data_IF_865216045726
#
_entry.id   IF_865216045726
#
_cell.length_a   1.000
_cell.length_b   1.000
_cell.length_c   1.000
_cell.angle_alpha   90.00
_cell.angle_beta   90.00
_cell.angle_gamma   90.00
#
_symmetry.space_group_name_H-M   'P 1'
#
loop_
_entity.id
_entity.type
_entity.pdbx_description
1 polymer ?
#
# COMPACT_ATOMS: atom_id res chain seq x y z
N UNK A 1 -47.25 47.04 -25.97
CA UNK A 1 -46.16 46.41 -26.53
C UNK A 1 -44.57 46.65 -26.25
N UNK A 2 -43.63 46.57 -25.35
CA UNK A 2 -42.77 46.69 -24.71
C UNK A 2 -41.64 45.90 -25.00
N UNK A 3 -40.67 46.33 -25.80
CA UNK A 3 -39.72 45.70 -26.24
C UNK A 3 -38.33 45.61 -25.21
N UNK A 4 -37.89 44.29 -24.91
CA UNK A 4 -36.94 44.94 -24.11
C UNK A 4 -36.06 43.96 -25.30
N UNK A 5 -34.66 45.18 -24.44
CA UNK A 5 -33.42 45.03 -25.37
C UNK A 5 -32.30 44.03 -24.62
N UNK A 6 -31.90 42.79 -25.22
CA UNK A 6 -30.52 42.14 -24.38
C UNK A 6 -29.36 42.60 -24.67
N UNK A 7 -28.72 42.92 -23.75
CA UNK A 7 -27.20 43.72 -23.73
C UNK A 7 -26.84 42.55 -23.59
N UNK A 8 -25.91 42.15 -24.33
CA UNK A 8 -24.88 40.69 -23.96
C UNK A 8 -23.55 41.15 -23.38
N UNK A 9 -23.48 40.88 -22.26
CA UNK A 9 -22.19 41.53 -21.27
C UNK A 9 -21.23 40.29 -21.46
N UNK A 10 -20.42 40.49 -22.26
CA UNK A 10 -19.21 39.51 -22.25
C UNK A 10 -18.43 39.29 -20.73
N UNK A 11 -18.38 38.64 -20.01
CA UNK A 11 -17.98 38.30 -18.60
C UNK A 11 -16.68 37.79 -19.13
N UNK A 12 -15.53 38.35 -19.20
CA UNK A 12 -14.13 38.00 -19.00
C UNK A 12 -13.92 36.59 -18.73
N UNK A 13 -13.97 35.22 -18.76
CA UNK A 13 -13.78 34.18 -18.25
C UNK A 13 -12.46 34.33 -17.42
N UNK A 14 -11.98 34.92 -16.68
CA UNK A 14 -11.01 34.48 -15.65
C UNK A 14 -10.74 32.99 -15.26
N UNK A 15 -9.51 32.34 -16.32
CA UNK A 15 -9.68 30.79 -15.59
C UNK A 15 -8.73 31.02 -14.22
N UNK A 16 -9.44 30.98 -13.22
CA UNK A 16 -8.38 30.68 -12.05
C UNK A 16 -8.02 29.34 -12.21
N UNK A 17 -6.86 29.33 -13.13
CA UNK A 17 -5.66 28.04 -12.89
C UNK A 17 -5.34 27.87 -11.57
N UNK A 18 -5.81 26.94 -10.59
CA UNK A 18 -5.33 27.26 -9.48
C UNK A 18 -3.72 27.03 -9.24
N UNK A 19 -2.97 27.86 -9.64
CA UNK A 19 -1.24 27.45 -9.82
C UNK A 19 -1.04 26.91 -8.32
N UNK A 20 -1.16 25.61 -8.35
CA UNK A 20 -0.28 24.89 -7.28
C UNK A 20 1.17 25.10 -7.29
N UNK A 21 1.50 25.80 -6.25
CA UNK A 21 3.07 25.35 -5.86
C UNK A 21 3.85 24.57 -6.60
N UNK A 22 4.54 24.75 -7.56
CA UNK A 22 5.38 23.46 -8.29
C UNK A 22 6.23 23.60 -6.96
N UNK A 23 6.60 22.48 -6.60
CA UNK A 23 7.83 22.13 -5.75
C UNK A 23 9.06 22.61 -6.56
N UNK A 24 10.05 23.66 -6.57
CA UNK A 24 10.86 23.71 -7.61
C UNK A 24 11.57 22.58 -7.74
N UNK A 25 11.77 21.71 -6.77
CA UNK A 25 12.67 20.44 -7.00
C UNK A 25 12.52 19.75 -8.11
N UNK A 26 10.98 19.75 -8.37
CA UNK A 26 10.32 18.31 -8.65
C UNK A 26 10.94 18.15 -9.57
N UNK A 27 11.28 19.12 -11.14
CA UNK A 27 12.07 18.76 -12.25
C UNK A 27 13.36 18.03 -12.34
N UNK A 28 14.11 18.74 -11.35
CA UNK A 28 15.18 18.25 -10.71
C UNK A 28 14.94 16.85 -10.17
N UNK A 29 14.29 16.28 -9.78
CA UNK A 29 14.30 15.00 -9.11
C UNK A 29 13.41 13.78 -10.32
N UNK A 30 12.67 14.36 -10.95
CA UNK A 30 12.56 13.50 -12.62
C UNK A 30 13.69 13.56 -13.48
N UNK A 31 14.72 14.62 -13.46
CA UNK A 31 15.67 14.56 -14.77
C UNK A 31 17.08 13.43 -13.56
N UNK A 32 16.85 13.25 -12.33
CA UNK A 32 17.92 12.26 -11.48
C UNK A 32 16.88 11.15 -11.70
N UNK A 33 16.21 10.34 -11.68
CA UNK A 33 15.27 9.44 -11.85
C UNK A 33 15.74 9.04 -13.23
N UNK A 34 15.37 9.92 -14.02
CA UNK A 34 15.53 9.38 -15.44
C UNK A 34 16.61 9.11 -15.72
N UNK A 35 17.73 9.64 -15.52
CA UNK A 35 19.21 9.13 -16.28
C UNK A 35 19.51 8.49 -15.36
N UNK A 36 19.64 7.60 -13.94
CA UNK A 36 19.56 6.70 -13.18
C UNK A 36 19.19 5.73 -13.53
N UNK A 37 17.93 5.19 -14.05
CA UNK A 37 17.63 3.62 -14.43
C UNK A 37 18.48 2.72 -14.61
N UNK A 38 19.63 3.32 -14.97
CA UNK A 38 20.78 2.10 -15.43
C UNK A 38 21.80 1.47 -14.10
N UNK A 39 21.66 2.62 -13.08
CA UNK A 39 22.39 2.29 -11.76
C UNK A 39 21.33 1.09 -11.30
N UNK A 40 20.33 0.79 -11.62
CA UNK A 40 19.77 -0.13 -10.33
C UNK A 40 19.61 -1.08 -11.22
N UNK A 41 20.23 -1.60 -12.67
CA UNK A 41 19.81 -2.89 -13.57
C UNK A 41 21.06 -4.03 -13.25
N UNK A 42 20.77 -4.71 -12.61
CA UNK A 42 21.96 -6.22 -12.49
C UNK A 42 20.93 -6.99 -13.26
N UNK A 43 21.95 -8.15 -13.70
CA UNK A 43 22.10 -9.71 -14.89
C UNK A 43 23.13 -10.38 -14.16
N UNK A 44 22.22 -11.19 -13.85
CA UNK A 44 22.85 -12.81 -13.13
C UNK A 44 21.98 -14.00 -13.66
N UNK A 45 22.36 -14.72 -14.40
CA UNK A 45 21.73 -15.70 -15.54
C UNK A 45 21.91 -17.22 -14.61
N UNK A 46 22.83 -17.61 -14.04
CA UNK A 46 23.33 -18.30 -12.91
C UNK A 46 23.00 -18.32 -11.54
N UNK A 47 22.26 -19.32 -10.70
CA UNK A 47 22.24 -19.74 -9.22
C UNK A 47 23.54 -19.27 -9.09
N UNK A 48 24.08 -18.26 -7.89
CA UNK A 48 24.90 -18.40 -6.60
C UNK A 48 24.75 -18.66 -5.63
N UNK A 49 25.50 -18.94 -4.83
CA UNK A 49 25.18 -18.92 -2.86
C UNK A 49 23.98 -18.79 -2.88
N UNK A 50 23.55 -17.54 -2.16
CA UNK A 50 21.64 -17.59 -2.27
C UNK A 50 21.38 -16.60 -3.20
N UNK A 51 21.65 -16.09 -4.08
CA UNK A 51 21.22 -15.58 -5.58
C UNK A 51 20.44 -16.44 -6.32
N UNK A 52 19.04 -16.00 -6.84
CA UNK A 52 18.58 -16.96 -7.64
C UNK A 52 18.81 -16.61 -9.12
N UNK A 53 19.06 -17.35 -10.20
CA UNK A 53 19.62 -16.57 -11.18
C UNK A 53 18.59 -16.42 -12.64
N UNK A 54 18.15 -15.17 -12.92
CA UNK A 54 17.17 -14.33 -13.43
C UNK A 54 17.25 -14.31 -15.08
N UNK A 55 16.81 -15.05 -16.08
CA UNK A 55 16.80 -15.00 -17.47
C UNK A 55 17.17 -13.87 -18.28
N UNK A 56 16.38 -12.77 -17.54
CA UNK A 56 16.41 -10.95 -17.90
C UNK A 56 17.15 -10.66 -16.91
N UNK A 57 17.65 -9.38 -17.82
CA UNK A 57 18.26 -7.77 -16.87
C UNK A 57 16.74 -7.58 -15.84
N UNK A 58 16.96 -7.03 -14.85
CA UNK A 58 15.97 -6.72 -13.62
C UNK A 58 16.60 -5.68 -13.30
N UNK A 59 15.68 -4.86 -12.90
CA UNK A 59 16.01 -3.94 -11.49
C UNK A 59 15.70 -4.47 -9.71
N UNK A 60 16.02 -3.33 -9.22
CA UNK A 60 16.61 -3.57 -7.81
C UNK A 60 16.27 -2.42 -7.15
N UNK A 61 15.87 -2.14 -6.09
CA UNK A 61 15.63 -1.03 -5.42
C UNK A 61 15.87 -0.18 -5.10
N UNK A 62 17.36 -0.60 -4.89
CA UNK A 62 18.38 0.74 -5.17
C UNK A 62 19.85 0.43 -5.49
N UNK A 63 20.32 1.49 -5.83
CA UNK A 63 21.47 1.51 -6.19
C UNK A 63 22.90 1.33 -5.78
N UNK A 64 22.56 1.36 -4.53
CA UNK A 64 23.45 1.45 -2.97
C UNK A 64 24.06 -0.68 -3.76
N UNK A 65 24.76 -0.42 -2.38
CA UNK A 65 25.31 -2.12 -1.75
C UNK A 65 24.52 -2.65 -1.74
N UNK A 66 23.13 -2.36 -1.11
CA UNK A 66 22.57 -3.26 -0.42
C UNK A 66 21.23 -3.51 -0.86
N UNK A 67 20.08 -4.88 -1.13
CA UNK A 67 19.18 -5.10 -2.10
C UNK A 67 19.30 -5.29 -3.55
N UNK A 68 20.52 -6.22 -3.54
CA UNK A 68 21.19 -6.03 -4.88
C UNK A 68 20.44 -7.86 -5.94
N UNK A 69 18.97 -7.75 -5.08
CA UNK A 69 18.28 -8.86 -5.57
C UNK A 69 17.07 -8.06 -6.32
N UNK A 70 15.78 -9.02 -7.51
CA UNK A 70 14.78 -8.72 -7.20
C UNK A 70 13.85 -8.23 -6.14
N UNK A 71 12.92 -7.76 -5.69
CA UNK A 71 11.80 -7.84 -4.94
C UNK A 71 10.22 -7.86 -5.76
N UNK A 72 9.61 -8.66 -5.44
CA UNK A 72 8.29 -8.61 -6.24
C UNK A 72 7.27 -7.24 -5.90
N UNK A 73 6.89 -7.04 -5.02
CA UNK A 73 6.27 -5.27 -5.10
C UNK A 73 6.44 -4.45 -5.56
N UNK A 74 7.88 -4.02 -5.42
CA UNK A 74 8.62 -2.97 -5.64
C UNK A 74 8.93 -3.11 -7.00
N UNK A 75 9.06 -4.32 -7.66
CA UNK A 75 9.03 -4.12 -9.64
C UNK A 75 7.92 -3.57 -9.82
N UNK A 76 6.73 -3.70 -9.31
CA UNK A 76 4.98 -2.83 -9.76
C UNK A 76 5.31 -1.72 -10.07
N UNK A 77 5.93 -1.47 -8.89
CA UNK A 77 5.97 0.25 -9.51
C UNK A 77 7.16 0.88 -9.80
N UNK A 78 8.16 0.07 -10.01
CA UNK A 78 9.08 0.42 -10.80
C UNK A 78 8.97 0.11 -12.43
N UNK A 79 8.58 -0.61 -12.25
CA UNK A 79 7.80 -1.30 -14.59
C UNK A 79 6.65 -0.09 -14.25
N UNK A 80 5.85 0.79 -13.38
CA UNK A 80 5.23 1.59 -14.22
C UNK A 80 6.02 2.99 -13.95
N UNK A 81 7.15 3.14 -13.28
CA UNK A 81 7.89 4.40 -13.67
C UNK A 81 8.82 4.44 -15.17
N UNK A 82 9.67 3.00 -14.93
CA UNK A 82 10.27 2.19 -16.22
C UNK A 82 9.34 2.64 -17.91
N UNK A 83 7.96 2.48 -17.79
CA UNK A 83 7.41 2.20 -18.78
C UNK A 83 7.06 4.20 -19.30
N UNK A 84 6.72 4.73 -18.13
CA UNK A 84 6.57 6.44 -18.11
C UNK A 84 7.78 6.89 -18.92
N UNK A 85 9.08 6.01 -18.35
CA UNK A 85 10.74 6.91 -19.25
C UNK A 85 10.94 5.86 -20.01
N UNK A 86 10.16 4.94 -20.95
CA UNK A 86 10.47 4.61 -22.56
C UNK A 86 10.92 3.53 -22.18
N UNK A 87 11.17 2.78 -21.35
CA UNK A 87 11.88 0.99 -21.03
C UNK A 87 11.39 0.30 -20.67
N UNK A 88 9.90 0.06 -21.37
CA UNK A 88 9.10 -1.11 -21.54
C UNK A 88 9.25 -2.32 -21.96
N UNK A 89 10.62 -2.48 -22.34
CA UNK A 89 11.19 -3.78 -22.70
C UNK A 89 12.48 -4.39 -21.24
N UNK A 90 12.18 -3.46 -20.14
CA UNK A 90 12.98 -3.89 -18.70
C UNK A 90 12.22 -4.27 -18.00
N UNK A 91 10.53 -3.43 -18.37
CA UNK A 91 9.50 -3.70 -17.67
C UNK A 91 9.01 -5.25 -18.05
N UNK A 92 9.06 -5.51 -18.91
CA UNK A 92 9.12 -6.77 -19.63
C UNK A 92 9.62 -7.74 -19.07
N UNK A 93 11.25 -7.42 -19.10
CA UNK A 93 12.09 -7.91 -18.40
C UNK A 93 11.78 -8.84 -17.14
N UNK A 94 11.74 -7.82 -16.33
CA UNK A 94 11.27 -7.96 -14.88
C UNK A 94 10.26 -8.74 -14.85
N UNK A 95 9.35 -8.70 -15.40
CA UNK A 95 7.76 -8.97 -15.32
C UNK A 95 7.80 -10.98 -15.74
N UNK A 96 9.01 -11.32 -16.56
CA UNK A 96 9.37 -12.38 -17.14
C UNK A 96 10.19 -12.98 -16.54
N UNK A 97 11.24 -12.16 -15.78
CA UNK A 97 11.95 -13.10 -14.45
C UNK A 97 10.67 -13.12 -13.39
N UNK A 98 9.70 -12.74 -12.88
CA UNK A 98 8.88 -12.77 -12.09
C UNK A 98 8.01 -13.86 -12.38
N UNK A 99 7.38 -14.09 -13.27
CA UNK A 99 6.99 -15.23 -14.04
C UNK A 99 7.79 -16.76 -13.92
N UNK A 100 8.96 -16.42 -14.03
CA UNK A 100 9.93 -17.71 -14.12
C UNK A 100 10.21 -17.92 -12.90
N UNK A 101 10.34 -17.11 -12.06
CA UNK A 101 10.23 -17.61 -10.36
C UNK A 101 8.69 -18.32 -10.12
N UNK A 102 7.63 -17.88 -10.56
CA UNK A 102 6.62 -18.98 -10.16
C UNK A 102 6.40 -20.25 -10.98
N UNK A 103 7.17 -20.14 -12.16
CA UNK A 103 7.17 -21.63 -12.89
C UNK A 103 8.40 -22.29 -12.11
N UNK A 104 9.14 -21.89 -11.78
CA UNK A 104 10.28 -22.79 -10.79
C UNK A 104 9.71 -22.47 -9.34
N UNK A 105 8.87 -22.28 -8.65
CA UNK A 105 8.75 -22.35 -7.36
C UNK A 105 7.70 -22.73 -7.19
N UNK A 106 6.52 -22.35 -7.92
CA UNK A 106 4.92 -22.23 -7.94
C UNK A 106 4.52 -20.66 -6.90
N UNK A 107 5.73 -19.93 -6.65
CA UNK A 107 5.06 -18.52 -5.91
C UNK A 107 6.21 -17.96 -6.31
N UNK A 108 6.10 -16.55 -6.53
CA UNK A 108 7.32 -15.14 -6.55
C UNK A 108 7.32 -15.49 -4.63
N UNK A 109 9.17 -15.12 -4.58
CA UNK A 109 9.55 -15.47 -3.36
C UNK A 109 9.72 -13.44 -2.87
N UNK A 110 9.46 -13.25 -1.84
CA UNK A 110 10.02 -12.09 -1.45
C UNK A 110 10.69 -11.14 -1.77
N UNK A 111 12.04 -11.78 -2.32
CA UNK A 111 12.66 -11.35 -3.19
C UNK A 111 13.79 -12.66 -4.22
N UNK A 112 14.48 -12.38 -4.87
CA UNK A 112 15.14 -13.47 -5.51
C UNK A 112 16.56 -14.50 -5.10
N UNK A 113 16.33 -14.41 -3.60
CA UNK A 113 17.65 -15.17 -2.86
C UNK A 113 16.60 -16.48 -1.78
N UNK A 114 17.03 -17.39 -2.27
CA UNK A 114 16.55 -19.00 -1.20
C UNK A 114 16.42 -18.33 -0.05
N UNK A 115 17.00 -17.52 0.66
CA UNK A 115 15.96 -17.64 1.79
C UNK A 115 14.77 -16.91 1.88
N UNK A 116 14.31 -16.50 0.88
CA UNK A 116 13.23 -16.39 0.85
C UNK A 116 12.01 -17.03 0.40
N UNK A 117 12.64 -18.37 0.36
CA UNK A 117 11.49 -19.36 0.17
C UNK A 117 10.19 -19.72 1.05
N UNK A 118 10.49 -19.38 2.45
CA UNK A 118 9.08 -19.38 3.17
C UNK A 118 8.03 -18.51 2.89
N UNK A 119 8.46 -17.18 2.53
CA UNK A 119 7.12 -15.83 1.68
C UNK A 119 7.64 -15.44 0.85
N UNK A 120 6.33 -15.06 0.27
CA UNK A 120 6.36 -14.38 -0.80
C UNK A 120 6.16 -13.05 -0.39
N UNK A 121 5.51 -12.12 -1.81
CA UNK A 121 5.37 -11.06 -0.97
C UNK A 121 3.83 -10.58 -1.58
N UNK A 122 3.09 -9.52 -1.44
CA UNK A 122 1.85 -8.94 -2.09
C UNK A 122 1.50 -9.10 -3.16
N UNK A 123 0.63 -9.54 -4.09
CA UNK A 123 0.50 -10.37 -5.41
C UNK A 123 0.01 -8.85 -6.26
N UNK A 124 1.36 -8.84 -7.21
CA UNK A 124 0.97 -6.84 -8.05
C UNK A 124 1.13 -8.00 -9.97
N UNK A 125 1.90 -9.50 -9.75
CA UNK A 125 2.02 -9.74 -11.48
C UNK A 125 1.48 -9.88 -12.56
N UNK A 126 -0.06 -9.90 -12.07
CA UNK A 126 -1.42 -9.57 -12.49
C UNK A 126 -1.66 -8.74 -13.11
N UNK A 127 -1.05 -7.66 -12.73
CA UNK A 127 -1.24 -6.30 -12.94
C UNK A 127 0.09 -5.71 -14.07
N UNK A 128 0.91 -6.54 -13.89
CA UNK A 128 2.35 -6.11 -14.34
C UNK A 128 2.03 -6.81 -16.01
N UNK A 129 1.42 -8.36 -15.78
CA UNK A 129 1.24 -8.88 -17.41
C UNK A 129 0.25 -8.34 -17.72
N UNK A 130 -0.93 -7.13 -17.20
CA UNK A 130 -1.81 -6.57 -18.02
C UNK A 130 -1.44 -5.49 -18.64
N UNK A 131 -0.74 -5.14 -17.68
CA UNK A 131 0.29 -3.93 -18.13
C UNK A 131 1.38 -3.90 -19.91
N UNK A 132 2.00 -5.00 -19.53
CA UNK A 132 3.14 -5.38 -20.48
C UNK A 132 2.00 -5.68 -21.53
N UNK A 133 0.82 -6.72 -21.24
CA UNK A 133 0.18 -7.42 -22.91
C UNK A 133 -0.48 -5.69 -23.37
N UNK A 134 -1.22 -4.96 -22.68
CA UNK A 134 -1.95 -3.62 -23.33
C UNK A 134 -0.74 -2.96 -24.09
N UNK A 135 0.66 -3.05 -24.03
CA UNK A 135 1.51 -2.79 -24.91
C UNK A 135 2.36 -3.04 -26.25
N UNK A 136 2.16 -4.92 -25.91
CA UNK A 136 2.59 -5.66 -26.86
C UNK A 136 1.59 -5.80 -27.61
N UNK A 137 0.22 -6.29 -27.02
CA UNK A 137 -0.68 -7.15 -27.99
C UNK A 137 -0.70 -8.66 -28.10
N UNK A 138 0.57 -8.75 -27.37
CA UNK A 138 1.37 -10.32 -27.46
C UNK A 138 -0.05 -11.78 -27.43
N UNK A 139 -0.52 -12.38 -28.09
CA UNK A 139 -1.49 -13.45 -27.51
C UNK A 139 -0.71 -14.70 -26.77
N UNK A 140 0.30 -14.67 -27.63
CA UNK A 140 0.93 -16.27 -27.18
C UNK A 140 1.62 -16.20 -25.82
N UNK A 141 2.26 -14.66 -26.08
CA UNK A 141 3.00 -14.29 -24.51
C UNK A 141 2.00 -13.88 -23.01
N UNK A 142 0.94 -13.74 -23.35
CA UNK A 142 0.06 -13.77 -22.72
C UNK A 142 -0.72 -15.00 -22.45
N UNK A 143 -1.19 -16.20 -23.13
CA UNK A 143 -1.10 -17.19 -23.06
C UNK A 143 -0.18 -17.68 -21.74
N UNK A 144 0.81 -17.98 -21.92
CA UNK A 144 1.80 -18.53 -21.32
C UNK A 144 1.79 -18.11 -19.74
N UNK A 145 1.35 -16.53 -20.18
CA UNK A 145 2.25 -15.90 -18.32
C UNK A 145 0.41 -16.42 -17.86
N UNK A 146 -0.28 -16.37 -18.38
CA UNK A 146 -1.96 -16.65 -17.61
C UNK A 146 -1.94 -17.94 -16.86
N UNK A 147 -1.26 -19.09 -17.47
CA UNK A 147 -0.91 -20.01 -17.35
C UNK A 147 -0.34 -20.15 -15.71
N UNK A 148 0.52 -19.36 -15.97
CA UNK A 148 1.57 -19.45 -14.71
C UNK A 148 0.97 -18.45 -13.25
N UNK A 149 0.30 -17.18 -13.98
CA UNK A 149 -0.17 -16.51 -13.16
C UNK A 149 -1.37 -17.28 -12.40
N UNK A 150 -1.82 -18.54 -12.83
CA UNK A 150 -2.97 -19.27 -12.12
C UNK A 150 -2.41 -20.28 -11.53
N UNK A 151 -0.80 -20.55 -11.80
CA UNK A 151 -0.37 -21.61 -10.52
C UNK A 151 -0.08 -20.26 -9.09
N UNK A 152 0.49 -19.23 -9.14
CA UNK A 152 0.85 -18.44 -8.18
C UNK A 152 -0.58 -18.07 -7.66
N UNK A 153 -2.15 -17.70 -8.33
CA UNK A 153 -3.42 -17.96 -7.85
C UNK A 153 -3.54 -18.74 -6.96
N UNK A 154 -3.52 -19.90 -7.02
CA UNK A 154 -3.03 -21.37 -6.84
C UNK A 154 -2.30 -21.77 -5.28
N UNK A 155 -1.33 -21.25 -5.36
CA UNK A 155 -1.12 -20.76 -4.16
C UNK A 155 -1.53 -20.16 -3.04
N UNK A 156 -1.84 -18.76 -3.64
CA UNK A 156 -2.41 -17.91 -2.71
C UNK A 156 -3.70 -18.36 -2.09
N UNK A 157 -4.47 -19.29 -3.08
CA UNK A 157 -5.70 -20.14 -2.26
C UNK A 157 -5.74 -21.44 -1.84
N UNK A 158 -4.53 -21.99 -1.82
CA UNK A 158 -4.60 -22.58 -0.82
C UNK A 158 -3.67 -22.71 0.15
N UNK A 159 -2.51 -21.94 0.32
CA UNK A 159 -1.75 -21.69 1.72
C UNK A 159 -1.89 -20.37 2.46
N UNK A 160 -2.63 -19.91 2.10
CA UNK A 160 -3.35 -18.12 2.23
C UNK A 160 -4.66 -18.05 2.33
N UNK A 161 -5.52 -19.17 2.10
CA UNK A 161 -6.82 -18.52 1.99
C UNK A 161 -7.17 -18.79 3.84
N UNK A 162 -8.66 -18.42 4.39
CA UNK A 162 -8.79 -18.50 5.71
C UNK A 162 -10.62 -19.39 5.60
N UNK A 163 -10.96 -19.56 6.99
CA UNK A 163 -12.54 -19.74 7.19
C UNK A 163 -13.18 -18.85 6.37
N UNK A 164 -12.69 -17.53 6.24
CA UNK A 164 -14.00 -16.39 6.08
C UNK A 164 -14.15 -16.28 4.64
N UNK A 165 -12.96 -17.20 3.55
CA UNK A 165 -12.86 -17.08 2.26
C UNK A 165 -12.13 -16.14 1.62
N UNK A 166 -11.58 -15.23 2.91
CA UNK A 166 -10.55 -13.75 2.42
C UNK A 166 -9.01 -14.77 3.09
N UNK A 167 -8.23 -14.12 1.94
CA UNK A 167 -6.64 -14.26 2.46
C UNK A 167 -6.00 -13.59 3.61
N UNK A 168 -5.22 -14.01 3.87
CA UNK A 168 -3.89 -14.13 4.77
C UNK A 168 -2.63 -13.79 4.45
N UNK A 169 -1.97 -12.98 5.36
CA UNK A 169 -0.85 -13.32 5.13
C UNK A 169 0.18 -14.20 6.14
N UNK A 170 0.93 -15.02 5.30
CA UNK A 170 1.49 -16.44 6.50
C UNK A 170 2.66 -16.64 6.12
N UNK A 171 3.16 -18.09 5.97
CA UNK A 171 4.82 -18.33 6.14
C UNK A 171 4.92 -19.54 6.30
N UNK A 172 5.98 -20.48 5.79
CA UNK A 172 6.48 -21.59 6.04
C UNK A 172 7.92 -21.83 6.63
N UNK A 173 7.99 -20.93 7.36
CA UNK A 173 8.97 -21.13 7.78
C UNK A 173 9.47 -22.58 8.76
N UNK A 174 11.14 -22.55 8.98
CA UNK A 174 11.97 -23.34 9.32
C UNK A 174 11.77 -22.58 10.75
N UNK A 175 11.87 -23.20 12.31
CA UNK A 175 11.68 -23.01 13.50
C UNK A 175 13.70 -22.21 13.32
N UNK A 176 14.39 -22.44 12.68
CA UNK A 176 15.47 -21.28 12.58
C UNK A 176 15.66 -20.45 11.99
N UNK A 177 14.63 -20.19 11.16
CA UNK A 177 14.12 -18.71 10.55
C UNK A 177 13.13 -18.30 11.40
N UNK A 178 12.30 -18.59 12.49
CA UNK A 178 11.44 -18.17 13.35
C UNK A 178 12.17 -17.84 14.32
N UNK A 179 13.14 -17.78 14.87
CA UNK A 179 14.11 -17.71 15.72
C UNK A 179 14.47 -16.56 15.98
N UNK A 180 15.21 -16.55 14.23
CA UNK A 180 15.99 -15.47 13.24
C UNK A 180 15.29 -14.35 13.51
N UNK A 181 13.83 -14.23 13.19
CA UNK A 181 13.31 -13.19 13.02
C UNK A 181 12.28 -12.87 14.82
N UNK A 182 12.46 -13.85 15.36
CA UNK A 182 12.58 -13.49 16.79
C UNK A 182 13.17 -12.23 17.32
N UNK A 183 14.82 -12.34 17.18
CA UNK A 183 16.00 -11.93 17.24
C UNK A 183 15.91 -10.73 16.36
N UNK A 184 15.33 -10.77 15.27
CA UNK A 184 15.18 -9.05 14.74
C UNK A 184 13.92 -8.42 14.72
N UNK A 185 12.88 -9.01 15.44
CA UNK A 185 11.85 -8.08 15.76
C UNK A 185 12.05 -7.83 17.30
N UNK A 186 12.53 -8.38 18.09
CA UNK A 186 13.17 -7.98 19.77
C UNK A 186 13.94 -6.43 19.58
N UNK A 187 15.54 -7.15 18.34
CA UNK A 187 16.24 -5.81 18.10
C UNK A 187 15.50 -4.51 17.55
N UNK A 188 14.46 -4.95 16.84
CA UNK A 188 13.75 -3.54 16.13
C UNK A 188 12.98 -2.74 17.14
N UNK A 189 12.26 -3.23 18.42
CA UNK A 189 11.51 -3.10 19.93
C UNK A 189 12.21 -2.78 20.31
N UNK A 190 13.39 -2.86 20.94
CA UNK A 190 14.82 -2.25 21.53
C UNK A 190 14.71 -3.20 23.03
N UNK A 191 14.44 -4.55 22.67
CA UNK A 191 14.32 -5.77 23.78
C UNK A 191 14.23 -7.40 23.33
N UNK A 192 14.94 -7.94 23.86
CA UNK A 192 15.30 -9.51 23.85
C UNK A 192 13.70 -9.87 24.23
N UNK A 193 13.33 -10.31 23.30
CA UNK A 193 11.78 -10.97 23.39
C UNK A 193 11.79 -12.64 24.44
N UNK A 194 12.94 -13.11 24.20
CA UNK A 194 13.24 -14.38 25.47
C UNK A 194 13.17 -14.14 26.40
N UNK A 195 13.79 -12.93 27.33
CA UNK A 195 13.68 -12.52 28.15
C UNK A 195 12.54 -11.67 28.97
N UNK A 196 11.25 -12.18 28.05
CA UNK A 196 9.72 -11.72 28.43
C UNK A 196 9.08 -12.78 28.89
N UNK A 197 9.88 -14.15 29.62
CA UNK A 197 8.82 -14.75 29.71
C UNK A 197 7.88 -15.31 29.03
N UNK A 198 7.84 -15.25 27.61
CA UNK A 198 6.86 -16.12 27.30
C UNK A 198 7.02 -17.35 27.19
N UNK A 199 5.58 -18.31 26.50
CA UNK A 199 5.72 -19.94 26.31
C UNK A 199 6.61 -20.05 25.00
N UNK A 200 7.47 -21.27 25.03
CA UNK A 200 7.77 -21.78 24.02
C UNK A 200 6.86 -21.10 22.40
N UNK A 201 5.64 -21.56 22.78
CA UNK A 201 4.34 -21.61 21.67
C UNK A 201 4.39 -20.49 21.81
N UNK A 202 4.10 -19.59 22.30
CA UNK A 202 3.95 -17.94 21.99
C UNK A 202 5.32 -17.34 21.48
N UNK A 203 6.36 -17.65 21.54
CA UNK A 203 7.90 -17.20 20.82
C UNK A 203 7.29 -17.78 19.58
N UNK A 204 6.95 -19.08 19.33
CA UNK A 204 6.61 -19.91 17.79
C UNK A 204 6.04 -18.93 16.75
N UNK A 205 4.51 -18.63 17.68
CA UNK A 205 3.34 -18.02 16.63
C UNK A 205 4.29 -16.66 16.48
N UNK A 206 4.55 -16.12 17.74
CA UNK A 206 4.88 -14.43 17.23
C UNK A 206 6.41 -14.70 16.21
N UNK A 207 6.92 -15.37 16.40
CA UNK A 207 7.94 -15.08 15.20
C UNK A 207 7.29 -15.53 13.39
N UNK A 208 6.57 -16.58 13.63
CA UNK A 208 5.92 -16.70 12.72
C UNK A 208 5.11 -15.55 11.87
N UNK A 209 4.23 -14.82 12.79
CA UNK A 209 3.68 -13.66 12.46
C UNK A 209 4.21 -12.27 12.08
N UNK A 210 5.70 -12.19 12.62
CA UNK A 210 6.89 -11.72 12.11
C UNK A 210 7.32 -12.41 10.23
N UNK A 211 7.69 -13.08 9.94
CA UNK A 211 7.91 -13.81 9.03
C UNK A 211 6.83 -13.29 8.01
N UNK A 212 5.12 -13.43 8.53
CA UNK A 212 4.08 -13.21 7.94
C UNK A 212 3.70 -11.58 7.60
N UNK A 213 4.13 -11.11 8.52
CA UNK A 213 4.73 -9.67 8.18
C UNK A 213 5.62 -8.88 7.47
N UNK A 214 6.88 -9.71 7.15
CA UNK A 214 7.87 -9.66 5.86
C UNK A 214 6.81 -10.09 4.56
N UNK A 215 6.31 -11.14 4.67
CA UNK A 215 5.07 -11.47 3.27
C UNK A 215 4.49 -10.21 3.00
N UNK A 216 3.76 -9.64 3.73
CA UNK A 216 3.10 -8.45 3.76
C UNK A 216 3.48 -7.11 3.24
N UNK A 217 5.01 -6.97 3.22
CA UNK A 217 6.08 -6.10 3.15
C UNK A 217 5.73 -4.73 4.10
N UNK A 218 5.04 -5.20 4.97
CA UNK A 218 4.81 -3.52 5.83
C UNK A 218 5.68 -4.57 7.65
N UNK A 219 6.98 -4.60 7.41
CA UNK A 219 7.60 -5.42 8.27
C UNK A 219 8.46 -3.81 8.75
N UNK A 220 8.82 -4.25 10.23
CA UNK A 220 7.21 -4.04 11.44
C UNK A 220 6.48 -2.76 11.71
N UNK A 221 5.01 -2.96 11.97
CA UNK A 221 4.48 -2.03 11.84
C UNK A 221 2.50 -2.14 13.02
N UNK A 222 2.43 -1.46 12.91
CA UNK A 222 1.07 -1.47 14.51
C UNK A 222 0.47 -2.34 13.91
N UNK A 223 -0.03 -2.48 12.58
CA UNK A 223 -1.33 -2.74 11.80
C UNK A 223 -2.00 -4.41 12.22
N UNK A 224 -1.19 -5.04 12.42
CA UNK A 224 -1.54 -6.47 13.13
C UNK A 224 -1.60 -6.92 14.80
N UNK A 225 -0.86 -5.85 15.32
CA UNK A 225 -0.90 -5.73 16.79
C UNK A 225 0.54 -7.37 16.86
N UNK A 226 1.22 -7.24 16.19
CA UNK A 226 2.01 -8.69 15.96
C UNK A 226 1.36 -10.34 15.97
N UNK A 227 0.53 -9.77 15.04
CA UNK A 227 -0.60 -11.22 15.10
C UNK A 227 -1.03 -11.56 13.56
N UNK A 228 0.08 -10.66 12.61
CA UNK A 228 -0.28 -10.71 11.05
C UNK A 228 -0.88 -12.24 10.62
N UNK A 229 -0.71 -13.48 11.35
CA UNK A 229 -1.55 -14.26 10.17
C UNK A 229 -2.75 -14.73 10.91
N UNK A 230 -2.99 -13.23 11.78
CA UNK A 230 -4.96 -13.50 12.47
C UNK A 230 -5.38 -12.78 11.63
N UNK A 231 -5.18 -12.06 10.87
CA UNK A 231 -5.73 -10.98 10.10
C UNK A 231 -5.79 -11.32 8.53
N UNK A 232 -7.24 -10.76 7.76
CA UNK A 232 -7.32 -10.59 6.39
C UNK A 232 -7.25 -9.09 5.67
N UNK A 233 -6.42 -9.39 5.48
CA UNK A 233 -5.72 -7.95 4.95
C UNK A 233 -6.21 -7.29 3.90
N UNK A 234 -6.75 -6.11 4.02
CA UNK A 234 -7.25 -5.39 2.92
C UNK A 234 -6.74 -5.33 1.29
N UNK A 235 -5.71 -4.49 1.80
CA UNK A 235 -4.57 -4.71 0.44
C UNK A 235 -3.99 -6.31 -0.14
N UNK A 236 -4.23 -7.57 0.83
CA UNK A 236 -3.88 -8.60 -0.06
C UNK A 236 -4.74 -8.88 -0.76
N UNK A 237 -6.88 -8.73 -0.64
CA UNK A 237 -8.20 -9.03 -0.99
C UNK A 237 -8.05 -8.36 -1.97
N UNK A 238 -7.79 -6.78 -1.59
CA UNK A 238 -7.91 -6.12 -3.09
C UNK A 238 -6.79 -6.34 -4.23
N UNK A 239 -5.81 -7.26 -4.13
CA UNK A 239 -4.85 -7.41 -5.09
C UNK A 239 -5.30 -8.62 -5.51
N UNK A 240 -5.96 -9.94 -4.96
CA UNK A 240 -6.59 -10.34 -5.37
C UNK A 240 -7.96 -10.94 -5.99
N UNK A 241 -8.56 -9.80 -6.14
CA UNK A 241 -9.81 -9.06 -6.40
C UNK A 241 -9.47 -9.00 -7.94
N UNK A 242 -8.36 -8.29 -7.81
CA UNK A 242 -7.10 -7.77 -9.17
C UNK A 242 -6.80 -8.80 -10.22
N UNK A 243 -6.41 -9.54 -9.05
CA UNK A 243 -6.26 -11.33 -10.06
C UNK A 243 -7.52 -12.06 -10.89
N UNK A 244 -8.64 -11.83 -10.36
CA UNK A 244 -9.69 -12.21 -10.75
C UNK A 244 -10.51 -11.71 -11.51
N UNK A 245 -10.31 -10.13 -12.28
CA UNK A 245 -10.85 -9.49 -12.70
C UNK A 245 -9.59 -9.51 -14.29
N UNK A 246 -8.59 -9.57 -13.87
CA UNK A 246 -7.58 -9.67 -15.35
C UNK A 246 -7.51 -10.93 -15.20
N UNK A 247 -7.72 -12.11 -14.75
CA UNK A 247 -8.15 -13.52 -15.17
C UNK A 247 -8.96 -13.94 -16.41
N UNK A 248 -10.54 -13.22 -15.51
CA UNK A 248 -11.62 -12.61 -16.64
C UNK A 248 -11.56 -12.21 -17.99
N UNK A 249 -10.54 -11.18 -18.07
CA UNK A 249 -10.12 -10.58 -19.08
C UNK A 249 -9.52 -11.37 -20.11
N UNK A 250 -8.09 -12.06 -19.22
CA UNK A 250 -7.67 -12.62 -19.82
C UNK A 250 -7.66 -13.64 -20.49
N UNK A 251 -9.26 -14.35 -20.34
CA UNK A 251 -9.59 -15.67 -20.79
C UNK A 251 -10.26 -14.75 -22.07
N UNK A 252 -10.79 -13.60 -21.74
CA UNK A 252 -11.73 -13.05 -22.97
C UNK A 252 -10.94 -12.64 -23.98
N UNK A 253 -9.71 -12.23 -23.69
CA UNK A 253 -8.34 -12.06 -24.85
C UNK A 253 -8.08 -12.72 -25.56
N UNK A 254 -8.13 -14.17 -25.04
CA UNK A 254 -7.42 -15.56 -25.41
C UNK A 254 -8.59 -16.60 -25.96
N UNK A 255 -9.93 -15.81 -26.12
CA UNK A 255 -11.08 -16.92 -26.39
C UNK A 255 -11.45 -17.64 -25.59
N UNK A 256 -11.48 -18.27 -24.18
CA UNK A 256 -11.38 -19.03 -23.22
C UNK A 256 -12.73 -18.66 -22.71
N UNK A 257 -14.19 -18.95 -23.00
CA UNK A 257 -15.52 -18.58 -22.98
C UNK A 257 -15.85 -18.98 -21.37
N UNK A 258 -15.89 -19.98 -21.49
CA UNK A 258 -15.72 -20.85 -20.27
C UNK A 258 -15.29 -20.34 -18.47
N UNK A 259 -13.65 -19.81 -19.10
CA UNK A 259 -12.99 -19.32 -17.45
C UNK A 259 -14.09 -18.27 -17.30
N UNK A 260 -14.31 -17.29 -18.22
CA UNK A 260 -14.44 -15.86 -17.93
C UNK A 260 -15.66 -16.15 -17.35
N UNK A 261 -16.85 -16.59 -17.13
CA UNK A 261 -18.02 -16.55 -15.96
C UNK A 261 -17.85 -16.67 -14.25
N UNK A 262 -16.35 -17.80 -14.93
CA UNK A 262 -15.82 -18.77 -13.25
C UNK A 262 -15.05 -17.29 -12.83
N UNK A 263 -14.50 -16.85 -13.16
CA UNK A 263 -13.61 -15.96 -12.48
C UNK A 263 -14.30 -14.35 -12.41
N UNK A 264 -15.13 -13.90 -13.26
CA UNK A 264 -16.25 -12.71 -12.70
C UNK A 264 -16.77 -13.25 -10.87
N UNK A 265 -17.25 -14.60 -11.00
CA UNK A 265 -17.82 -14.81 -10.04
C UNK A 265 -17.03 -14.87 -8.67
N UNK A 266 -15.69 -15.22 -8.90
CA UNK A 266 -14.95 -15.50 -7.79
C UNK A 266 -14.66 -14.06 -7.58
N UNK A 267 -14.74 -12.94 -8.12
CA UNK A 267 -14.08 -11.56 -7.91
C UNK A 267 -15.40 -10.87 -7.17
N UNK A 268 -16.57 -11.23 -7.66
CA UNK A 268 -18.00 -10.89 -7.03
C UNK A 268 -17.78 -11.49 -5.70
N UNK A 269 -18.10 -12.95 -5.32
CA UNK A 269 -17.56 -13.47 -4.19
C UNK A 269 -16.41 -12.74 -3.38
N UNK A 270 -15.33 -12.43 -3.69
CA UNK A 270 -14.32 -11.58 -2.94
C UNK A 270 -15.08 -10.58 -2.53
N UNK A 271 -15.50 -9.43 -3.53
CA UNK A 271 -16.04 -8.69 -2.96
C UNK A 271 -17.21 -8.21 -1.71
N UNK A 272 -18.27 -9.65 -2.58
CA UNK A 272 -18.91 -9.95 -1.19
C UNK A 272 -18.50 -9.88 0.24
N UNK A 273 -17.04 -10.71 0.41
CA UNK A 273 -16.23 -10.98 1.58
C UNK A 273 -15.89 -9.62 2.11
N UNK A 274 -15.08 -8.86 0.96
CA UNK A 274 -14.63 -7.74 1.67
C UNK A 274 -15.91 -6.36 2.22
N UNK A 275 -17.15 -6.46 1.62
CA UNK A 275 -18.00 -5.75 2.37
C UNK A 275 -18.35 -6.59 3.61
N UNK A 276 -18.56 -7.72 3.65
CA UNK A 276 -18.87 -8.29 4.45
C UNK A 276 -18.30 -8.31 5.97
N UNK A 277 -17.10 -8.26 6.21
CA UNK A 277 -16.22 -8.70 7.00
C UNK A 277 -15.38 -7.28 7.13
N UNK A 278 -14.75 -6.50 6.47
CA UNK A 278 -13.73 -5.26 6.26
C UNK A 278 -14.48 -4.03 6.61
N UNK A 279 -15.91 -3.89 6.05
CA UNK A 279 -16.24 -2.67 5.95
C UNK A 279 -17.55 -2.50 7.11
N UNK A 280 -17.24 -1.31 8.15
CA UNK A 280 -17.94 -0.53 9.16
C UNK A 280 -18.62 0.68 8.51
N UNK A 281 -20.38 0.22 8.81
CA UNK A 281 -21.45 0.87 8.23
C UNK A 281 -21.32 2.53 9.38
N UNK A 282 -20.75 1.83 10.79
CA UNK A 282 -21.07 2.92 11.66
C UNK A 282 -19.82 3.93 11.46
N UNK A 283 -18.90 3.68 11.36
CA UNK A 283 -17.70 3.76 11.23
C UNK A 283 -17.36 5.12 9.40
N UNK A 284 -18.51 3.97 8.66
CA UNK A 284 -18.31 4.50 7.40
C UNK A 284 -17.12 4.63 7.00
N UNK A 285 -16.39 2.91 7.21
CA UNK A 285 -15.18 2.90 6.65
C UNK A 285 -14.60 1.62 6.51
N UNK A 286 -13.66 1.26 6.04
CA UNK A 286 -12.94 -0.17 5.66
C UNK A 286 -11.62 -0.60 6.59
N UNK A 287 -10.94 -1.64 7.70
CA UNK A 287 -10.48 -1.68 8.60
C UNK A 287 -9.89 -3.32 7.95
N UNK A 288 -8.58 -4.09 8.02
CA UNK A 288 -8.33 -5.45 7.88
C UNK A 288 -9.25 -6.03 8.82
N UNK A 289 -9.65 -7.52 9.14
CA UNK A 289 -10.01 -8.42 9.18
C UNK A 289 -9.52 -9.28 10.53
N UNK A 290 -9.81 -8.99 11.51
CA UNK A 290 -9.38 -10.16 12.89
C UNK A 290 -10.04 -11.35 12.25
N UNK A 291 -10.10 -12.77 11.82
CA UNK A 291 -10.58 -13.52 11.70
C UNK A 291 -10.54 -14.56 12.63
N UNK A 292 -9.46 -14.56 13.84
CA UNK A 292 -9.27 -15.17 14.83
C UNK A 292 -10.06 -15.24 16.13
N UNK A 293 -10.71 -13.47 16.36
CA UNK A 293 -11.55 -12.64 17.34
C UNK A 293 -12.74 -12.44 16.42
N UNK A 294 -13.23 -12.43 15.46
CA UNK A 294 -14.18 -12.01 14.72
C UNK A 294 -14.88 -10.95 14.95
N UNK A 295 -13.22 -10.18 14.48
CA UNK A 295 -13.29 -8.32 14.60
C UNK A 295 -12.73 -7.56 13.99
N UNK A 296 -13.05 -6.64 13.39
CA UNK A 296 -12.43 -5.24 12.83
C UNK A 296 -11.12 -5.07 13.18
N UNK A 297 -10.07 -4.89 12.85
CA UNK A 297 -9.36 -4.26 13.27
C UNK A 297 -9.43 -2.42 13.47
N UNK A 298 -8.74 -2.33 15.04
CA UNK A 298 -8.73 -0.72 15.25
C UNK A 298 -7.94 0.12 14.69
N UNK A 299 -7.46 -0.37 13.60
CA UNK A 299 -6.34 0.28 13.11
C UNK A 299 -7.10 0.34 11.81
N UNK A 300 -6.98 2.07 11.53
CA UNK A 300 -7.30 2.82 9.89
C UNK A 300 -5.65 2.93 9.79
N UNK A 301 -5.33 2.02 8.53
CA UNK A 301 -4.01 1.75 7.67
C UNK A 301 -4.60 3.04 6.24
N UNK A 302 -2.88 3.03 5.57
CA UNK A 302 -2.94 3.04 4.01
C UNK A 302 -3.82 2.13 3.04
N UNK A 303 -3.62 0.78 3.74
CA UNK A 303 -4.03 0.18 2.51
C UNK A 303 -5.64 -0.13 2.52
N UNK A 304 -6.48 0.84 2.98
CA UNK A 304 -7.70 0.96 2.86
C UNK A 304 -7.70 1.29 1.00
N UNK A 305 -6.90 2.26 0.55
CA UNK A 305 -6.36 2.73 -0.69
C UNK A 305 -6.52 1.95 -1.53
N UNK A 306 -5.95 1.08 -1.30
CA UNK A 306 -6.31 -0.57 -2.06
C UNK A 306 -6.98 -0.71 -2.95
N UNK A 307 -8.72 -1.06 -2.40
CA UNK A 307 -9.56 -0.68 -2.72
C UNK A 307 -10.30 0.15 -3.64
N UNK A 308 -9.79 1.48 -3.45
CA UNK A 308 -10.12 2.42 -4.85
C UNK A 308 -9.39 2.19 -5.99
N UNK A 309 -8.06 1.76 -5.79
CA UNK A 309 -6.97 1.12 -6.79
C UNK A 309 -7.83 -0.37 -7.76
N UNK A 310 -7.65 -1.43 -6.47
CA UNK A 310 -8.47 -2.17 -7.57
C UNK A 310 -9.72 -2.07 -7.62
N UNK A 311 -10.95 -1.20 -7.42
CA UNK A 311 -12.39 -1.20 -7.85
C UNK A 311 -12.83 -2.18 -7.09
N UNK A 312 -12.41 -3.29 -5.85
CA UNK A 312 -12.85 -4.11 -4.92
C UNK A 312 -13.89 -3.67 -4.60
N UNK A 313 -14.40 -2.78 -4.11
CA UNK A 313 -16.01 -2.22 -3.75
C UNK A 313 -16.46 -1.50 -4.56
N UNK A 314 -18.05 -1.27 -4.61
CA UNK A 314 -18.76 -0.11 -5.61
C UNK A 314 -18.17 0.94 -5.24
N UNK A 315 -18.27 1.54 -6.01
CA UNK A 315 -18.22 3.37 -6.68
C UNK A 315 -18.35 4.32 -5.25
N UNK A 316 -19.72 3.78 -4.85
CA UNK A 316 -20.48 4.11 -3.61
C UNK A 316 -19.87 4.60 -2.44
N UNK A 317 -18.69 3.68 -2.04
CA UNK A 317 -18.09 3.43 -1.05
C UNK A 317 -16.97 4.28 -1.24
N UNK A 318 -16.48 5.23 -2.39
CA UNK A 318 -15.11 5.39 -2.51
C UNK A 318 -15.34 6.96 -1.63
N UNK A 319 -15.96 7.75 -0.92
CA UNK A 319 -16.44 8.84 -0.39
C UNK A 319 -15.79 8.54 0.93
N UNK A 320 -16.37 7.26 1.34
CA UNK A 320 -15.76 6.49 3.10
C UNK A 320 -14.59 6.38 2.81
N UNK A 321 -13.56 5.79 1.58
CA UNK A 321 -12.00 5.46 1.83
C UNK A 321 -11.50 6.66 1.84
N UNK A 322 -11.81 7.46 0.85
CA UNK A 322 -11.26 9.08 0.70
C UNK A 322 -11.53 9.59 2.24
N UNK A 323 -12.21 9.58 3.15
CA UNK A 323 -12.68 10.13 4.21
C UNK A 323 -11.10 9.76 5.16
N UNK A 324 -10.67 8.11 4.90
CA UNK A 324 -9.46 8.44 6.05
C UNK A 324 -8.00 8.98 5.33
N UNK A 325 -8.21 9.74 4.34
CA UNK A 325 -6.94 10.95 4.21
C UNK A 325 -7.10 11.88 5.70
N UNK A 326 -8.52 12.13 6.14
CA UNK A 326 -8.03 13.28 7.13
C UNK A 326 -7.20 12.46 8.41
N UNK A 327 -7.83 11.46 8.83
CA UNK A 327 -7.07 10.99 10.43
C UNK A 327 -5.45 10.45 9.72
N UNK A 328 -5.22 9.98 8.61
CA UNK A 328 -3.98 9.96 8.73
C UNK A 328 -3.03 11.01 8.07
N UNK A 329 -3.34 12.30 7.52
CA UNK A 329 -2.78 13.71 7.37
C UNK A 329 -2.34 14.10 8.88
N UNK A 330 -3.48 14.34 9.79
CA UNK A 330 -3.50 14.80 10.73
C UNK A 330 -2.10 13.73 11.63
N UNK A 331 -2.06 12.55 11.90
CA UNK A 331 -1.07 12.18 12.75
C UNK A 331 0.28 12.32 12.20
N UNK A 332 0.42 12.25 10.77
CA UNK A 332 1.66 12.73 10.24
C UNK A 332 1.95 14.61 10.61
N UNK A 333 1.32 15.29 10.80
CA UNK A 333 1.36 16.51 11.61
C UNK A 333 2.07 16.90 12.95
N UNK A 334 1.49 15.74 14.10
CA UNK A 334 1.64 15.49 15.64
C UNK A 334 3.21 14.65 15.56
N UNK A 335 4.20 14.49 14.50
CA UNK A 335 5.40 13.86 14.69
C UNK A 335 5.35 12.35 14.55
N UNK A 336 4.29 11.78 14.33
CA UNK A 336 4.21 10.33 13.98
C UNK A 336 4.81 10.28 12.62
N UNK A 337 5.83 9.98 12.05
CA UNK A 337 5.99 10.08 10.53
C UNK A 337 5.70 8.43 10.29
N UNK A 338 4.15 9.13 9.64
CA UNK A 338 4.25 7.19 8.93
C UNK A 338 4.66 7.67 7.53
N UNK A 339 6.01 6.78 7.32
CA UNK A 339 6.57 6.17 6.31
C UNK A 339 5.65 5.81 5.43
N UNK A 340 4.50 6.44 4.17
CA UNK A 340 3.79 5.75 3.51
C UNK A 340 5.20 5.25 2.27
N UNK A 341 4.68 3.89 2.51
CA UNK A 341 6.11 3.29 1.07
C UNK A 341 5.62 3.91 -0.39
N UNK A 342 6.25 5.15 -0.70
CA UNK A 342 6.11 5.77 -1.92
C UNK A 342 5.04 6.13 -2.32
N UNK A 343 4.87 7.70 -3.11
CA UNK A 343 3.57 8.37 -3.49
C UNK A 343 3.03 7.28 -4.13
N UNK A 344 1.49 6.95 -3.67
CA UNK A 344 0.29 6.29 -4.40
C UNK A 344 0.44 7.53 -4.90
N UNK A 345 0.61 6.96 -6.36
CA UNK A 345 0.13 8.33 -7.50
C UNK A 345 -1.37 8.08 -7.35
N UNK A 346 -1.76 9.13 -7.06
CA UNK A 346 -3.22 9.90 -6.79
C UNK A 346 -2.88 10.61 -8.31
N UNK A 347 -3.10 9.70 -8.74
CA UNK A 347 -2.99 10.05 -10.56
C UNK A 347 -4.55 11.43 -10.72
N UNK A 348 -4.30 12.19 -11.03
CA UNK A 348 -5.16 13.64 -11.09
C UNK A 348 -6.44 13.72 -11.96
N UNK A 349 -6.85 12.64 -11.34
CA UNK A 349 -8.56 12.23 -12.50
C UNK A 349 -9.58 12.07 -11.21
N UNK A 350 -9.63 12.16 -10.23
CA UNK A 350 -10.88 12.15 -9.37
C UNK A 350 -11.72 13.60 -10.47
N UNK A 351 -12.59 13.57 -10.94
CA UNK A 351 -13.28 14.83 -11.32
C UNK A 351 -13.82 15.90 -10.93
N UNK A 352 -13.54 17.02 -11.26
CA UNK A 352 -13.48 18.02 -10.28
C UNK A 352 -15.43 18.21 -10.04
N UNK A 353 -16.06 17.88 -8.87
CA UNK A 353 -17.42 17.61 -8.74
C UNK A 353 -18.12 17.39 -7.54
N UNK A 354 -17.53 17.83 -6.29
CA UNK A 354 -18.11 18.10 -5.23
C UNK A 354 -17.25 19.47 -4.55
N UNK A 355 -18.16 20.35 -4.66
CA UNK A 355 -17.96 21.68 -3.80
C UNK A 355 -18.17 21.29 -2.48
N UNK A 356 -17.20 21.74 -1.43
CA UNK A 356 -16.95 22.19 -0.40
C UNK A 356 -16.44 23.62 0.00
N UNK A 357 -17.48 24.26 0.28
CA UNK A 357 -16.73 25.84 0.12
C UNK A 357 -16.70 25.51 1.43
N UNK A 358 -15.37 26.17 1.89
CA UNK A 358 -14.81 26.53 3.16
C UNK A 358 -13.91 27.84 3.28
N UNK A 359 -15.14 28.89 3.32
CA UNK A 359 -14.70 30.43 3.41
C UNK A 359 -13.12 30.67 4.53
N UNK A 360 -12.00 31.35 3.71
CA UNK A 360 -11.18 31.43 4.89
C UNK A 360 -11.74 32.64 5.30
N UNK A 361 -11.69 32.45 7.26
CA UNK A 361 -11.18 33.79 7.71
C UNK A 361 -10.12 33.43 8.82
N UNK A 362 -8.89 34.41 8.27
CA UNK A 362 -7.56 34.06 9.38
C UNK A 362 -8.03 34.75 11.07
N UNK A 363 -6.93 33.76 11.50
CA UNK A 363 -7.50 34.83 13.07
C UNK A 363 -7.28 35.92 13.57
N UNK A 364 -8.41 36.40 14.12
CA UNK A 364 -8.79 37.61 14.66
C UNK A 364 -8.01 37.82 15.86
N UNK A 365 -6.86 38.38 15.66
CA UNK A 365 -6.19 39.76 16.68
C UNK A 365 -6.79 40.26 17.66
N UNK A 366 -6.81 39.50 18.88
CA UNK A 366 -7.12 39.85 20.17
C UNK A 366 -5.67 41.08 20.24
N UNK A 367 -5.22 41.78 20.51
CA UNK A 367 -4.16 42.86 21.51
C UNK A 367 -4.63 42.95 22.72
N UNK A 368 -3.21 42.44 23.41
CA UNK A 368 -2.77 43.04 24.59
C UNK A 368 -1.48 43.47 24.91
N UNK A 369 -1.60 44.52 25.73
CA UNK A 369 0.13 44.81 25.17
C UNK A 369 0.57 44.00 26.81
N UNK A 370 2.23 44.07 25.95
CA UNK A 370 2.85 43.63 27.25
C UNK A 370 4.38 43.31 26.44
N UNK A 371 5.11 44.82 26.40
CA UNK A 371 6.67 45.43 26.10
C UNK A 371 7.47 43.74 27.13
N UNK A 372 7.95 43.16 26.36
CA UNK A 372 9.34 43.60 26.19
C UNK A 372 10.28 42.48 25.37
N UNK A 373 11.57 43.04 24.86
CA UNK A 373 12.63 42.18 24.61
C UNK A 373 12.62 41.20 22.93
N UNK A 374 13.17 41.74 22.01
CA UNK A 374 13.70 41.85 21.13
C UNK A 374 14.92 41.25 21.36
N UNK A 375 15.92 40.01 21.13
CA UNK A 375 17.29 40.04 20.12
C UNK A 375 16.90 38.85 19.04
N UNK A 376 17.06 39.56 17.89
CA UNK A 376 17.88 39.16 16.57
C UNK A 376 18.93 38.31 16.84
N UNK A 377 19.66 37.70 16.13
CA UNK A 377 20.31 37.56 14.88
C UNK A 377 20.63 36.76 13.69
N UNK A 378 20.67 37.23 12.81
CA UNK A 378 20.88 36.80 11.10
C UNK A 378 21.75 35.97 11.12
N UNK A 379 21.25 34.83 9.40
CA UNK A 379 22.29 35.48 8.82
C UNK A 379 23.86 34.99 8.49
N UNK A 380 23.99 33.66 8.34
CA UNK A 380 25.26 33.71 7.17
C UNK A 380 25.49 32.32 6.12
N UNK A 381 25.25 32.40 5.02
CA UNK A 381 25.26 31.81 3.89
C UNK A 381 26.79 31.69 3.65
N UNK A 382 27.45 30.38 3.24
CA UNK A 382 28.44 30.13 2.63
C UNK A 382 28.77 28.77 1.67
N UNK A 383 28.55 28.95 0.12
CA UNK A 383 28.99 27.76 -0.47
C UNK A 383 30.50 27.28 -0.24
N UNK A 384 30.46 26.02 -0.28
CA UNK A 384 31.78 25.91 -1.01
C UNK A 384 31.27 23.90 -1.46
N UNK A 385 31.55 23.71 -2.67
CA UNK A 385 31.73 22.80 -3.51
C UNK A 385 33.11 22.49 -3.39
N UNK A 386 33.87 21.60 -2.67
CA UNK A 386 34.90 20.44 -3.70
C UNK A 386 34.87 19.64 -3.01
N UNK A 387 35.01 18.36 -3.82
CA UNK A 387 35.60 16.96 -4.39
C UNK A 387 36.46 16.60 -2.62
N UNK A 388 36.19 15.25 -1.68
CA UNK A 388 37.42 14.41 -1.76
C UNK A 388 36.98 12.99 -1.42
N UNK A 389 37.16 12.00 -1.87
CA UNK A 389 36.43 10.59 -1.15
C UNK A 389 37.91 10.10 0.08
N UNK A 390 36.72 9.14 0.39
CA UNK A 390 37.13 8.38 1.37
C UNK A 390 36.11 8.74 3.00
N UNK A 391 35.88 7.84 3.49
CA UNK A 391 35.10 7.65 4.64
C UNK A 391 35.56 8.09 6.34
N UNK A 392 34.85 8.83 7.13
CA UNK A 392 35.15 9.04 8.43
C UNK A 392 33.76 8.50 9.37
N UNK A 393 33.61 7.58 10.00
CA UNK A 393 33.56 7.69 11.61
C UNK A 393 31.93 8.16 12.39
N UNK A 394 31.64 7.07 13.08
CA UNK A 394 30.62 7.52 14.20
C UNK A 394 30.89 8.69 14.84
N UNK A 395 29.66 9.69 15.00
CA UNK A 395 29.62 10.49 16.26
C UNK A 395 28.93 10.32 17.19
N UNK A 396 28.72 9.65 18.39
CA UNK A 396 27.90 9.53 19.54
C UNK A 396 27.44 10.84 19.82
N UNK A 397 26.33 11.11 19.71
CA UNK A 397 25.68 11.82 20.73
C UNK A 397 24.15 11.13 21.86
N UNK A 398 24.62 11.69 23.40
CA UNK A 398 24.16 11.42 24.37
C UNK A 398 22.68 11.96 24.49
N UNK A 399 22.46 10.79 26.36
CA UNK A 399 21.00 11.01 26.30
C UNK A 399 20.14 11.99 26.84
N UNK A 400 19.19 11.87 26.60
CA UNK A 400 17.90 13.04 27.02
C UNK A 400 16.52 12.77 26.64
N UNK A 401 16.52 11.58 27.51
CA UNK A 401 15.94 10.32 27.93
C UNK A 401 14.43 10.41 29.09
N UNK A 402 15.08 11.43 30.19
CA UNK A 402 14.67 12.02 31.41
C UNK A 402 13.87 12.86 32.02
N UNK A 403 14.03 13.41 30.88
CA UNK A 403 12.35 14.89 30.84
C UNK A 403 11.13 14.09 30.34
N UNK A 404 11.04 13.38 29.51
CA UNK A 404 9.89 13.06 29.32
C UNK A 404 9.23 11.88 30.26
N UNK A 405 10.26 10.88 30.63
CA UNK A 405 9.23 10.35 31.75
C UNK A 405 8.55 10.70 33.21
N UNK A 406 9.22 12.06 33.21
CA UNK A 406 8.63 12.39 34.83
C UNK A 406 7.00 13.25 34.53
N UNK A 407 6.94 14.18 33.66
CA UNK A 407 5.53 14.06 32.92
C UNK A 407 4.88 13.32 32.95
N UNK A 408 4.66 12.00 32.98
CA UNK A 408 4.18 10.90 32.61
C UNK A 408 3.23 10.41 34.10
N UNK A 409 4.67 10.97 34.84
CA UNK A 409 4.25 10.60 36.60
C UNK A 409 3.11 11.08 36.84
N UNK A 410 3.69 12.84 36.79
CA UNK A 410 2.75 13.75 37.22
C UNK A 410 1.01 13.59 36.97
N UNK A 411 0.50 13.09 35.78
CA UNK A 411 -0.66 12.96 34.87
C UNK A 411 -1.13 11.88 35.54
N UNK A 412 -0.93 10.78 36.16
CA UNK A 412 -1.21 9.93 37.03
C UNK A 412 -1.51 9.98 38.39
N UNK A 413 -0.97 10.97 39.35
CA UNK A 413 -1.30 11.42 40.57
C UNK A 413 -2.91 12.30 39.95
N UNK A 414 -3.57 12.93 39.50
CA UNK A 414 -4.20 13.46 39.59
C UNK A 414 -5.78 13.18 39.29
N UNK A 415 -6.23 11.73 39.69
CA UNK A 415 -6.75 11.20 39.78
C UNK A 415 -8.81 11.78 39.22
N UNK A 416 -8.71 10.61 38.16
CA UNK A 416 -9.91 11.20 37.53
C UNK A 416 -10.71 10.13 37.12
N UNK A 417 -11.61 9.80 37.24
CA UNK A 417 -12.14 8.24 37.53
C UNK A 417 -13.18 8.24 36.38
N UNK A 418 -13.41 6.99 35.93
CA UNK A 418 -13.87 6.18 35.46
C UNK A 418 -15.16 5.69 35.90
N UNK A 419 -16.57 6.51 35.00
CA UNK A 419 -17.89 5.38 35.69
C UNK A 419 -18.35 5.22 33.93
N UNK A 420 -19.23 4.19 34.12
CA UNK A 420 -19.84 3.22 33.38
C UNK A 420 -21.33 4.63 33.33
N UNK A 421 -22.04 3.44 31.65
CA UNK A 421 -23.27 2.97 31.90
C UNK A 421 -23.20 2.05 30.91
N UNK A 422 -24.03 0.69 31.30
CA UNK A 422 -25.18 -0.10 30.60
C UNK A 422 -26.38 0.06 30.27
N UNK A 423 -26.42 -0.04 28.63
CA UNK A 423 -27.64 0.04 28.17
C UNK A 423 -27.98 -1.31 27.73
N UNK A 424 -28.78 -2.09 27.62
CA UNK A 424 -29.38 -3.03 27.12
C UNK A 424 -30.25 -3.51 26.05
N UNK A 425 -30.55 -3.86 24.77
CA UNK A 425 -31.60 -3.83 24.28
C UNK A 425 -31.38 -4.97 22.86
N UNK A 426 -32.85 -6.15 22.86
CA UNK A 426 -32.33 -7.35 21.96
C UNK A 426 -33.82 -6.77 21.08
N UNK A 427 -33.72 -7.38 19.51
CA UNK A 427 -34.36 -7.98 19.09
C UNK A 427 -35.12 -7.54 17.56
N UNK A 428 -34.74 -7.88 16.23
CA UNK A 428 -35.77 -7.54 15.23
C UNK A 428 -36.71 -7.02 14.21
N UNK A 429 -36.54 -6.93 12.93
CA UNK A 429 -37.30 -6.28 12.19
C UNK A 429 -36.64 -6.22 10.61
N UNK A 430 -37.06 -7.07 9.55
CA UNK A 430 -36.54 -6.73 8.29
C UNK A 430 -37.40 -5.86 7.73
N UNK A 431 -36.49 -5.16 6.04
CA UNK A 431 -37.50 -4.18 5.62
C UNK A 431 -36.47 -4.15 4.07
N UNK A 432 -36.89 -4.88 3.12
CA UNK A 432 -36.23 -4.53 1.69
C UNK A 432 -36.10 -3.10 1.37
N UNK A 433 -35.39 -2.63 0.35
CA UNK A 433 -35.52 -1.50 -0.15
C UNK A 433 -34.14 -1.28 -1.02
N UNK A 434 -34.51 -1.38 -2.41
CA UNK A 434 -34.49 -1.07 -3.87
C UNK A 434 -32.65 -0.96 -3.54
N UNK A 435 -32.34 -2.03 -4.41
CA UNK A 435 -30.95 -1.87 -5.36
C UNK A 435 -30.80 -0.62 -6.42
N UNK A 436 -30.21 0.36 -6.18
CA UNK A 436 -29.34 0.58 -7.67
C UNK A 436 -28.27 0.58 -7.96
N UNK A 437 -28.77 0.62 -9.48
CA UNK A 437 -27.69 0.16 -9.90
C UNK A 437 -26.09 0.47 -9.53
N UNK A 438 -25.32 -0.76 -9.39
CA UNK A 438 -24.32 -1.48 -9.53
C UNK A 438 -23.22 -1.14 -10.44
N UNK A 439 -21.99 -0.66 -10.83
CA UNK A 439 -21.47 -1.06 -11.62
C UNK A 439 -21.56 -2.54 -11.79
N UNK A 440 -21.07 -3.31 -12.84
CA UNK A 440 -20.99 -4.70 -12.33
C UNK A 440 -19.57 -4.74 -13.41
N UNK A 441 -19.40 -5.81 -12.91
CA UNK A 441 -18.08 -6.37 -13.26
C UNK A 441 -17.57 -6.26 -15.09
N UNK A 442 -19.02 -6.16 -15.61
CA UNK A 442 -19.39 -6.24 -16.72
C UNK A 442 -18.84 -4.68 -17.30
N UNK A 443 -18.56 -4.01 -16.85
CA UNK A 443 -18.36 -2.56 -17.00
C UNK A 443 -17.07 -2.26 -16.97
N UNK A 444 -16.57 -2.76 -15.80
CA UNK A 444 -14.65 -3.03 -15.56
C UNK A 444 -13.86 -3.48 -16.70
N UNK A 445 -14.79 -4.64 -17.33
CA UNK A 445 -13.97 -5.60 -18.46
C UNK A 445 -14.29 -4.77 -19.84
N UNK A 446 -15.41 -3.66 -19.74
CA UNK A 446 -16.00 -3.64 -21.77
C UNK A 446 -15.12 -1.89 -21.40
N UNK A 447 -14.54 -1.55 -20.09
CA UNK A 447 -13.95 -0.16 -19.56
C UNK A 447 -12.74 -0.35 -19.91
N UNK A 448 -11.90 0.85 -21.32
CA UNK A 448 -10.56 0.69 -21.29
C UNK A 448 -10.23 1.71 -19.92
N UNK A 449 -10.86 1.83 -18.99
CA UNK A 449 -10.75 3.06 -18.08
C UNK A 449 -10.40 2.56 -16.66
N UNK A 450 -9.48 1.58 -16.66
CA UNK A 450 -8.22 0.97 -15.40
C UNK A 450 -7.10 2.36 -15.56
N UNK A 451 -6.91 2.99 -16.61
CA UNK A 451 -5.75 3.53 -17.04
C UNK A 451 -5.71 5.08 -16.92
N UNK A 452 -7.02 5.66 -15.85
CA UNK A 452 -7.21 6.98 -15.62
C UNK A 452 -8.05 7.04 -14.70
N UNK A 453 -7.81 7.11 -13.07
CA UNK A 453 -8.06 7.06 -11.98
C UNK A 453 -6.41 7.49 -10.96
#
# INVERSE_FOLDING_TARGET
MKKILIVMSAAAGLAFVGCRPQNPDAPAVREFIRDNWHTTVQHCTADTATLIGLPYPYTVPTAGAMFREMYYWDTFFTNEGLVRDGHPELAKGNTDNLLYMVRRFGKVYNGSRTYYEARSQTPYLSMMVDRIYRLTGDKQWLADAYQTLKEEYGFWMRERLTPTGLNRYGSSASDALVDEFLVTGGKRLGTDLFDKGYTPERLHKLGLDFVAEAESGWDFNPRYDRRCTDFCPLDLNANLFMYEVNFARFAQELGRTDEIREWIAKAELRRARILQYCYDPEAKQFYDYDYVNGRRSDVLSGAVFALLYSGAVPREYAGDIVQALIPLRHRRLRGQALRLPLPVVLSQHVAPGLLLCGDGTGPLRIRQRGRTHCRQMDESGHRIVQDDGQPLGKVQRGNGNDRCQQRIRDARDAGLDRRHLHLSGRLSGWGDAARPAALGIHELLTTNKITTL
#
